data_IF_710320327701
#
_entry.id   IF_710320327701
#
_cell.length_a   1.000
_cell.length_b   1.000
_cell.length_c   1.000
_cell.angle_alpha   90.00
_cell.angle_beta   90.00
_cell.angle_gamma   90.00
#
_symmetry.space_group_name_H-M   'P 1'
#
loop_
_entity.id
_entity.type
_entity.pdbx_description
1 polymer ?
#
# COMPACT_ATOMS: atom_id res chain seq x y z
N UNK A 1 -5.59 -66.99 -27.55
CA UNK A 1 -4.02 -66.78 -26.46
C UNK A 1 -5.20 -64.71 -27.25
N UNK A 2 -5.53 -64.41 -26.84
CA UNK A 2 -6.15 -62.94 -27.40
C UNK A 2 -6.82 -61.99 -25.98
N UNK A 3 -7.24 -62.59 -25.13
CA UNK A 3 -8.14 -62.12 -24.39
C UNK A 3 -7.22 -62.08 -23.09
N UNK A 4 -5.95 -62.40 -22.86
CA UNK A 4 -4.70 -61.89 -21.75
C UNK A 4 -4.46 -60.67 -22.29
N UNK A 5 -4.33 -60.08 -23.60
CA UNK A 5 -4.15 -58.60 -23.60
C UNK A 5 -4.57 -57.81 -23.21
N UNK A 6 -5.89 -57.79 -23.62
CA UNK A 6 -6.80 -56.88 -23.31
C UNK A 6 -7.09 -56.62 -22.01
N UNK A 7 -7.06 -57.50 -21.09
CA UNK A 7 -7.25 -57.01 -19.99
C UNK A 7 -6.03 -56.27 -19.04
N UNK A 8 -4.57 -56.44 -19.54
CA UNK A 8 -3.51 -56.16 -19.36
C UNK A 8 -3.62 -54.63 -19.76
N UNK A 9 -3.93 -54.38 -21.04
CA UNK A 9 -3.68 -52.87 -21.51
C UNK A 9 -4.86 -51.68 -21.12
N UNK A 10 -6.19 -52.55 -20.52
CA UNK A 10 -7.19 -51.79 -19.62
C UNK A 10 -6.98 -51.65 -18.39
N UNK A 11 -6.16 -52.62 -17.58
CA UNK A 11 -5.56 -52.17 -16.15
C UNK A 11 -4.42 -50.80 -16.34
N UNK A 12 -3.68 -51.19 -17.04
CA UNK A 12 -2.63 -50.42 -17.10
C UNK A 12 -3.20 -48.99 -17.64
N UNK A 13 -3.95 -48.57 -18.33
CA UNK A 13 -4.77 -47.24 -18.33
C UNK A 13 -5.71 -46.31 -17.48
N UNK A 14 -5.96 -47.42 -16.68
CA UNK A 14 -6.29 -47.24 -15.48
C UNK A 14 -5.79 -46.50 -14.03
N UNK A 15 -4.16 -47.55 -13.84
CA UNK A 15 -3.27 -47.37 -13.11
C UNK A 15 -2.69 -45.91 -13.50
N UNK A 16 -2.55 -45.52 -14.78
CA UNK A 16 -2.12 -44.51 -15.42
C UNK A 16 -3.08 -43.10 -15.16
N UNK A 17 -3.99 -43.61 -15.20
CA UNK A 17 -5.21 -42.55 -14.67
C UNK A 17 -5.35 -42.30 -13.56
N UNK A 18 -5.49 -43.35 -12.82
CA UNK A 18 -5.29 -43.26 -10.87
C UNK A 18 -3.99 -42.34 -10.18
N UNK A 19 -2.91 -43.00 -11.08
CA UNK A 19 -1.00 -41.95 -10.67
C UNK A 19 -1.32 -40.58 -11.63
N UNK A 20 -2.11 -40.25 -12.21
CA UNK A 20 -2.19 -38.79 -12.83
C UNK A 20 -3.26 -38.10 -12.00
N UNK A 21 -3.82 -39.19 -11.02
CA UNK A 21 -5.05 -37.98 -10.32
C UNK A 21 -4.45 -38.35 -8.72
N UNK A 22 -3.66 -39.22 -8.25
CA UNK A 22 -2.94 -39.13 -6.80
C UNK A 22 -1.55 -37.92 -7.14
N UNK A 23 -1.25 -37.72 -8.38
CA UNK A 23 -0.18 -36.71 -8.25
C UNK A 23 -0.29 -35.56 -8.28
N UNK A 24 -1.98 -34.75 -9.10
CA UNK A 24 -2.78 -34.05 -9.13
C UNK A 24 -3.00 -33.47 -7.64
N UNK A 25 -3.74 -34.59 -6.82
CA UNK A 25 -4.12 -34.63 -5.44
C UNK A 25 -3.09 -34.30 -4.36
N UNK A 26 -2.16 -34.78 -4.89
CA UNK A 26 -0.39 -34.42 -3.91
C UNK A 26 -0.06 -32.62 -4.44
N UNK A 27 -0.22 -32.54 -5.92
CA UNK A 27 0.17 -30.99 -6.22
C UNK A 27 -0.80 -30.18 -5.81
N UNK A 28 -1.96 -30.40 -5.58
CA UNK A 28 -2.98 -29.34 -5.12
C UNK A 28 -2.53 -28.96 -3.76
N UNK A 29 -2.24 -30.07 -2.86
CA UNK A 29 -2.01 -30.02 -1.61
C UNK A 29 -0.55 -28.99 -0.94
N UNK A 30 0.62 -29.18 -1.67
CA UNK A 30 1.82 -28.82 -1.57
C UNK A 30 1.79 -27.23 -2.16
N UNK A 31 0.73 -27.29 -3.13
CA UNK A 31 0.77 -25.66 -4.00
C UNK A 31 -0.31 -24.62 -2.90
N UNK A 32 -1.31 -25.52 -1.85
CA UNK A 32 -2.08 -24.84 -0.95
C UNK A 32 -1.10 -24.52 0.02
N UNK A 33 -0.40 -25.62 0.97
CA UNK A 33 0.57 -24.97 1.80
C UNK A 33 1.47 -23.77 1.30
N UNK A 34 2.08 -24.04 0.27
CA UNK A 34 3.07 -22.61 0.01
C UNK A 34 1.92 -21.72 -0.03
N UNK A 35 1.14 -21.36 -0.44
CA UNK A 35 0.32 -20.52 -0.76
C UNK A 35 0.17 -19.84 0.48
N UNK A 36 -0.63 -20.68 1.48
CA UNK A 36 -0.92 -20.24 3.00
C UNK A 36 0.67 -19.96 3.33
N UNK A 37 1.48 -20.46 3.51
CA UNK A 37 2.86 -19.62 3.97
C UNK A 37 3.33 -18.16 3.28
N UNK A 38 3.38 -17.93 2.02
CA UNK A 38 3.78 -17.13 1.29
C UNK A 38 2.86 -15.94 1.73
N UNK A 39 1.58 -16.16 2.15
CA UNK A 39 0.31 -15.24 2.71
C UNK A 39 0.64 -14.87 3.10
N UNK A 40 0.59 -15.87 4.20
CA UNK A 40 1.27 -15.21 6.21
C UNK A 40 2.73 -14.36 6.15
N UNK A 41 3.88 -15.10 5.27
CA UNK A 41 5.02 -14.07 5.47
C UNK A 41 4.52 -12.66 4.37
N UNK A 42 4.23 -12.79 3.46
CA UNK A 42 3.89 -11.26 2.72
C UNK A 42 2.94 -10.33 4.25
N UNK A 43 1.70 -10.93 4.29
CA UNK A 43 0.92 -10.08 5.56
C UNK A 43 1.68 -9.92 6.79
N UNK A 44 2.44 -10.33 6.95
CA UNK A 44 3.52 -10.18 8.58
C UNK A 44 4.38 -9.40 7.35
N UNK A 45 5.30 -9.00 6.80
CA UNK A 45 5.95 -7.95 6.22
C UNK A 45 4.75 -6.29 5.66
N UNK A 46 3.91 -6.74 5.80
CA UNK A 46 3.14 -5.95 5.26
C UNK A 46 2.81 -4.93 6.97
N UNK A 47 2.01 -5.43 7.89
CA UNK A 47 2.23 -5.31 9.33
C UNK A 47 3.45 -4.98 9.89
N UNK A 48 4.53 -4.83 9.30
CA UNK A 48 5.92 -4.66 10.12
C UNK A 48 6.33 -3.08 9.09
N UNK A 49 5.45 -3.45 7.51
CA UNK A 49 5.72 -1.96 6.67
C UNK A 49 4.80 -1.26 7.64
N UNK A 50 3.70 -1.27 7.61
CA UNK A 50 2.71 -0.57 8.09
C UNK A 50 2.83 0.57 9.71
N UNK A 51 3.60 -0.24 10.18
CA UNK A 51 4.01 0.10 11.60
C UNK A 51 5.49 0.89 11.82
N UNK A 52 5.58 0.37 10.91
CA UNK A 52 7.13 1.57 10.17
C UNK A 52 6.80 2.59 9.52
N UNK A 53 5.64 2.85 8.46
CA UNK A 53 5.10 4.18 7.91
C UNK A 53 4.27 4.88 9.24
N UNK A 54 3.82 4.31 10.24
CA UNK A 54 2.81 4.99 11.24
C UNK A 54 3.82 5.57 12.49
N UNK A 55 5.10 5.03 12.60
CA UNK A 55 6.40 5.60 13.10
C UNK A 55 6.77 6.70 12.74
N UNK A 56 7.29 6.74 11.32
CA UNK A 56 7.65 8.02 10.62
C UNK A 56 6.54 9.18 10.66
N UNK A 57 4.96 8.45 10.35
CA UNK A 57 4.34 9.81 10.56
C UNK A 57 4.24 10.09 11.74
N UNK A 58 3.94 9.46 12.84
CA UNK A 58 4.09 10.25 14.65
C UNK A 58 5.15 10.49 14.92
N UNK A 59 7.06 10.26 14.82
CA UNK A 59 7.92 11.13 13.99
C UNK A 59 7.92 12.19 13.95
N UNK A 60 7.28 12.70 12.88
CA UNK A 60 6.89 13.78 11.83
C UNK A 60 5.98 14.72 12.73
N UNK A 61 4.94 14.55 13.21
CA UNK A 61 4.27 14.95 14.11
C UNK A 61 4.83 15.69 15.16
N UNK A 62 5.90 14.45 16.20
CA UNK A 62 6.14 14.89 16.96
C UNK A 62 7.75 16.18 16.80
N UNK A 63 8.59 15.66 16.33
CA UNK A 63 9.53 16.64 15.79
C UNK A 63 8.88 17.88 15.29
N UNK A 64 8.11 18.20 14.69
CA UNK A 64 7.10 19.30 14.37
C UNK A 64 6.73 19.68 15.68
N UNK A 65 6.07 19.28 16.59
CA UNK A 65 5.65 19.89 17.88
C UNK A 65 6.49 20.71 18.74
N UNK A 66 7.46 20.63 19.07
CA UNK A 66 9.24 21.36 19.20
C UNK A 66 9.07 22.74 18.81
N UNK A 67 8.52 23.17 17.52
CA UNK A 67 8.65 24.26 16.67
C UNK A 67 7.40 24.73 16.72
N UNK A 68 6.09 24.55 16.80
CA UNK A 68 4.45 24.16 16.50
C UNK A 68 3.97 25.69 17.33
N UNK A 69 4.80 26.33 18.25
CA UNK A 69 4.53 27.43 18.91
C UNK A 69 4.54 28.64 18.01
N UNK A 70 5.19 28.67 16.98
CA UNK A 70 5.11 30.05 16.16
C UNK A 70 5.52 29.60 14.45
N UNK A 71 4.97 28.32 14.07
CA UNK A 71 4.76 28.33 12.90
C UNK A 71 3.62 27.21 12.41
N UNK A 72 2.92 28.36 11.06
CA UNK A 72 1.49 27.91 10.79
C UNK A 72 2.09 26.56 9.72
N UNK A 73 1.47 24.90 10.18
CA UNK A 73 2.18 24.05 10.07
C UNK A 73 0.90 22.77 9.39
N UNK A 74 -0.10 23.94 8.39
CA UNK A 74 -0.71 22.74 7.98
C UNK A 74 -0.60 21.91 6.94
N UNK A 75 0.08 22.21 5.98
CA UNK A 75 0.19 21.33 4.89
C UNK A 75 1.48 19.79 5.01
N UNK A 76 2.31 20.13 6.19
CA UNK A 76 3.13 18.98 7.32
C UNK A 76 2.28 18.40 7.78
N UNK A 77 1.48 19.22 8.73
CA UNK A 77 0.70 18.23 9.58
C UNK A 77 0.00 16.98 8.35
N UNK A 78 -0.82 17.75 7.37
CA UNK A 78 -1.70 16.94 6.92
C UNK A 78 -0.98 15.46 6.39
N UNK A 79 0.14 16.02 5.54
CA UNK A 79 0.54 14.54 5.25
C UNK A 79 1.09 13.71 5.83
N UNK A 80 1.51 14.18 7.53
CA UNK A 80 1.64 13.37 8.59
C UNK A 80 1.03 12.63 8.78
N UNK A 81 -0.56 13.41 8.74
CA UNK A 81 -1.43 12.65 9.24
C UNK A 81 -2.36 11.66 8.46
N UNK A 82 -1.93 11.88 6.74
CA UNK A 82 -2.11 10.57 5.70
C UNK A 82 -1.36 9.56 5.44
N UNK A 83 0.36 9.73 6.09
CA UNK A 83 1.08 8.90 6.31
C UNK A 83 0.43 8.10 7.95
N UNK A 84 0.13 8.72 8.79
CA UNK A 84 -0.18 8.16 10.22
C UNK A 84 -1.39 6.79 9.69
N UNK A 85 -2.35 7.77 9.03
CA UNK A 85 -3.98 6.94 8.39
C UNK A 85 -3.73 5.69 7.56
N UNK A 86 -2.74 6.17 6.25
CA UNK A 86 -1.83 4.67 5.64
C UNK A 86 -1.37 3.72 6.72
N UNK A 87 -0.45 3.82 7.21
CA UNK A 87 -0.18 3.23 7.95
C UNK A 87 -0.80 2.32 9.14
N UNK A 88 -2.01 2.86 9.56
CA UNK A 88 -2.96 2.29 10.20
C UNK A 88 -3.73 1.33 9.77
N UNK A 89 -4.07 1.91 8.79
CA UNK A 89 -4.61 0.80 7.40
C UNK A 89 -4.03 -0.54 7.20
N UNK A 90 -2.92 -0.01 6.56
CA UNK A 90 -1.95 -1.02 6.63
C UNK A 90 -1.39 -2.07 7.66
N UNK A 91 -1.75 -2.11 8.47
CA UNK A 91 -1.15 -2.55 10.21
C UNK A 91 -2.82 -3.46 10.24
N UNK A 92 -3.65 -2.51 10.03
CA UNK A 92 -5.15 -3.22 10.15
C UNK A 92 -5.41 -4.31 9.10
N UNK A 93 -4.75 -4.06 8.09
CA UNK A 93 -5.37 -4.91 6.96
C UNK A 93 -4.01 -6.19 7.20
N UNK A 94 -2.99 -5.72 7.21
CA UNK A 94 -1.84 -7.10 7.79
C UNK A 94 -2.51 -8.11 8.95
N UNK A 95 -2.62 -7.69 9.80
CA UNK A 95 -3.31 -8.17 11.35
C UNK A 95 -4.43 -8.86 10.59
N UNK A 96 -5.47 -8.57 9.83
CA UNK A 96 -6.79 -9.18 9.51
C UNK A 96 -6.15 -10.35 8.36
N UNK A 97 -5.01 -9.91 7.57
CA UNK A 97 -4.93 -11.37 6.91
C UNK A 97 -3.84 -12.64 7.45
N UNK A 98 -3.26 -12.22 8.52
CA UNK A 98 -2.78 -12.78 9.64
C UNK A 98 -4.04 -14.18 10.46
N UNK A 99 -4.94 -13.21 10.81
CA UNK A 99 -5.97 -13.61 11.28
C UNK A 99 -6.77 -14.79 10.16
N UNK A 100 -7.25 -14.14 8.88
CA UNK A 100 -7.59 -15.02 7.49
C UNK A 100 -7.00 -16.07 7.54
N UNK A 101 -5.37 -16.14 7.92
CA UNK A 101 -4.67 -17.22 7.45
C UNK A 101 -4.59 -18.32 8.11
N UNK A 102 -5.04 -17.66 9.73
CA UNK A 102 -4.72 -18.83 11.18
C UNK A 102 -6.18 -19.52 11.39
N UNK A 103 -7.35 -19.05 10.96
CA UNK A 103 -8.59 -19.39 10.72
C UNK A 103 -8.93 -20.36 9.40
N UNK A 104 -8.71 -21.46 9.68
CA UNK A 104 -9.11 -22.37 8.60
C UNK A 104 -10.26 -22.48 8.18
N UNK A 105 -11.17 -21.43 8.25
CA UNK A 105 -12.17 -21.16 7.59
C UNK A 105 -12.30 -20.76 6.40
N UNK A 106 -12.87 -21.29 5.29
CA UNK A 106 -12.73 -20.68 4.08
C UNK A 106 -13.76 -19.26 3.57
N UNK A 107 -14.39 -18.95 4.46
CA UNK A 107 -14.74 -17.79 4.38
C UNK A 107 -14.40 -16.26 4.98
N UNK A 108 -13.10 -16.89 6.03
CA UNK A 108 -12.24 -15.92 6.82
C UNK A 108 -11.18 -15.53 5.46
N UNK A 109 -10.82 -16.02 4.60
CA UNK A 109 -10.29 -16.50 3.16
C UNK A 109 -11.22 -15.38 2.57
N UNK A 110 -11.98 -15.68 2.18
CA UNK A 110 -12.63 -14.96 1.26
C UNK A 110 -13.01 -13.85 1.66
N UNK A 111 -13.52 -13.53 2.43
CA UNK A 111 -13.91 -12.27 3.14
C UNK A 111 -12.30 -11.12 2.80
N UNK A 112 -11.25 -11.55 3.34
CA UNK A 112 -10.07 -11.23 3.53
C UNK A 112 -9.72 -10.29 1.88
N UNK A 113 -9.91 -11.79 0.83
CA UNK A 113 -9.52 -11.96 -0.66
C UNK A 113 -10.19 -10.50 -0.96
N UNK A 114 -12.39 -10.21 -0.71
CA UNK A 114 -12.85 -9.39 -1.07
C UNK A 114 -12.89 -8.06 -0.30
N UNK A 115 -12.11 -7.75 0.57
CA UNK A 115 -12.09 -6.94 1.49
C UNK A 115 -10.58 -6.09 0.41
N UNK A 116 -9.60 -6.61 0.09
CA UNK A 116 -8.57 -6.19 -0.70
C UNK A 116 -9.13 -5.75 -1.40
N UNK A 117 -9.91 -6.84 -2.76
CA UNK A 117 -10.08 -5.95 -3.67
C UNK A 117 -10.93 -4.93 -3.67
N UNK A 118 -11.91 -4.66 -2.20
CA UNK A 118 -12.42 -3.47 -2.27
C UNK A 118 -11.67 -2.27 -1.74
N UNK A 119 -9.99 -2.70 -1.05
CA UNK A 119 -9.17 -1.62 -1.22
C UNK A 119 -8.61 -1.08 -2.56
N UNK A 120 -8.00 -2.55 -3.38
CA UNK A 120 -7.69 -2.20 -4.62
C UNK A 120 -8.81 -1.85 -5.79
N UNK A 121 -9.89 -1.31 -5.53
CA UNK A 121 -10.48 -0.30 -6.43
C UNK A 121 -10.72 1.02 -5.95
N UNK A 122 -11.02 1.36 -4.77
CA UNK A 122 -10.71 2.31 -3.96
C UNK A 122 -9.22 3.15 -4.40
N UNK A 123 -8.64 2.73 -3.99
CA UNK A 123 -7.01 2.92 -4.14
C UNK A 123 -6.71 3.45 -6.28
N UNK A 124 -7.46 2.43 -6.79
CA UNK A 124 -7.98 3.02 -8.21
C UNK A 124 -8.47 4.06 -8.67
N UNK A 125 -9.51 4.34 -8.32
CA UNK A 125 -10.41 5.41 -8.03
C UNK A 125 -9.65 6.60 -7.25
N UNK A 126 -9.09 6.77 -6.21
CA UNK A 126 -8.15 7.50 -5.14
C UNK A 126 -6.70 8.11 -6.16
N UNK A 127 -6.38 6.83 -6.96
CA UNK A 127 -5.45 7.61 -7.93
C UNK A 127 -5.77 7.73 -9.15
N UNK A 128 -7.09 7.95 -9.75
CA UNK A 128 -7.18 8.50 -11.04
C UNK A 128 -7.72 9.80 -10.44
N UNK A 129 -8.49 9.90 -9.60
CA UNK A 129 -9.46 11.27 -9.44
C UNK A 129 -8.05 12.08 -8.65
N UNK A 130 -6.90 11.30 -8.29
CA UNK A 130 -5.61 12.05 -7.81
C UNK A 130 -4.98 12.34 -8.97
N UNK A 131 -4.69 11.94 -10.63
CA UNK A 131 -4.07 12.45 -11.25
C UNK A 131 -5.13 13.28 -12.01
N UNK A 132 -5.96 13.14 -12.50
CA UNK A 132 -7.06 14.33 -12.73
C UNK A 132 -6.81 15.96 -11.90
N UNK A 133 -6.91 15.47 -10.73
CA UNK A 133 -7.13 16.45 -10.20
C UNK A 133 -5.66 17.31 -9.58
N UNK A 134 -4.28 16.41 -9.96
CA UNK A 134 -3.19 17.07 -10.17
C UNK A 134 -2.94 17.48 -11.13
N UNK A 135 -3.55 17.63 -13.00
CA UNK A 135 -3.75 18.33 -13.98
C UNK A 135 -4.08 19.33 -13.20
N UNK A 136 -5.18 19.54 -13.13
CA UNK A 136 -6.05 20.51 -12.53
C UNK A 136 -5.54 21.66 -11.48
N UNK A 137 -5.31 20.64 -10.28
CA UNK A 137 -4.71 21.80 -9.18
C UNK A 137 -3.03 21.65 -9.64
N UNK A 138 -2.40 21.89 -10.34
CA UNK A 138 -1.26 22.20 -10.97
C UNK A 138 -1.39 23.33 -11.43
N UNK A 139 -2.41 24.01 -11.96
CA UNK A 139 -2.57 25.58 -11.70
C UNK A 139 -2.85 25.98 -10.88
N UNK A 140 -3.99 25.63 -10.29
CA UNK A 140 -4.50 26.11 -8.73
C UNK A 140 -3.33 26.60 -7.78
N UNK A 141 -2.60 25.61 -7.28
CA UNK A 141 -1.50 25.45 -6.19
C UNK A 141 -0.15 26.08 -7.11
N UNK A 142 -0.12 26.43 -8.32
CA UNK A 142 0.90 27.01 -8.83
C UNK A 142 0.62 28.75 -8.48
N UNK A 143 -0.83 28.92 -9.04
CA UNK A 143 -1.74 30.12 -8.38
C UNK A 143 -0.88 30.55 -6.73
N UNK A 144 -1.78 29.66 -5.61
CA UNK A 144 -2.09 29.63 -4.61
C UNK A 144 -0.34 29.96 -4.09
N UNK A 145 0.49 29.07 -4.83
CA UNK A 145 2.00 28.98 -4.15
C UNK A 145 2.68 30.19 -4.61
N UNK A 146 2.50 30.65 -5.74
CA UNK A 146 3.02 32.53 -6.33
C UNK A 146 2.59 33.38 -5.86
N UNK A 147 1.10 33.06 -5.35
CA UNK A 147 0.35 34.49 -4.40
C UNK A 147 0.96 34.36 -3.16
N UNK A 148 1.13 32.91 -2.10
CA UNK A 148 1.74 32.95 -1.18
C UNK A 148 3.12 33.26 -0.62
N UNK A 149 3.61 33.11 -2.00
CA UNK A 149 5.21 33.22 -2.28
C UNK A 149 5.79 34.34 -2.61
N UNK A 150 4.96 35.22 -3.50
CA UNK A 150 4.73 37.23 -3.44
C UNK A 150 4.39 38.19 -2.54
N UNK A 151 3.56 37.45 -1.62
CA UNK A 151 2.45 38.22 -0.88
C UNK A 151 3.18 38.02 1.15
N UNK A 152 3.54 36.97 0.95
CA UNK A 152 3.71 36.19 2.41
C UNK A 152 5.22 35.22 2.64
N UNK A 153 6.28 35.46 1.71
CA UNK A 153 7.77 35.12 1.76
C UNK A 153 8.00 36.38 2.56
N UNK A 154 9.23 35.97 3.48
CA UNK A 154 9.91 37.17 3.99
C UNK A 154 9.20 38.16 4.62
N UNK A 155 7.93 37.97 4.75
CA UNK A 155 6.70 38.95 5.71
C UNK A 155 6.82 38.69 7.35
N UNK A 156 7.27 39.86 7.97
CA UNK A 156 7.23 39.66 9.31
C UNK A 156 6.07 39.19 9.84
N UNK A 157 6.19 37.70 10.51
CA UNK A 157 5.49 36.96 11.36
C UNK A 157 4.79 36.06 10.61
N UNK A 158 5.42 35.41 9.32
CA UNK A 158 4.75 34.02 7.94
C UNK A 158 5.96 33.39 8.24
N UNK A 159 6.71 33.15 8.74
CA UNK A 159 8.46 32.37 9.00
C UNK A 159 8.17 30.91 8.31
N UNK A 160 6.85 30.08 8.76
CA UNK A 160 6.47 28.79 8.00
C UNK A 160 6.37 28.72 6.77
N UNK A 161 6.31 29.76 6.14
CA UNK A 161 5.77 29.84 5.29
C UNK A 161 7.39 29.38 4.47
N UNK A 162 7.64 29.96 4.92
CA UNK A 162 9.73 30.73 4.55
C UNK A 162 10.10 29.38 4.52
N UNK A 163 10.19 28.72 5.96
CA UNK A 163 11.14 27.11 6.13
C UNK A 163 10.51 26.05 5.49
N UNK A 164 9.01 26.22 5.33
CA UNK A 164 8.69 24.91 4.36
C UNK A 164 8.46 25.17 3.30
N UNK A 165 8.82 26.17 2.72
CA UNK A 165 9.14 26.57 1.05
C UNK A 165 11.02 26.22 0.81
N UNK A 166 11.44 26.54 2.00
CA UNK A 166 13.28 26.43 2.27
C UNK A 166 13.33 24.92 2.14
N UNK A 167 12.99 24.31 2.69
CA UNK A 167 12.75 22.92 2.88
C UNK A 167 12.76 22.36 1.58
N UNK A 168 11.71 22.37 0.75
CA UNK A 168 11.67 22.05 -0.76
C UNK A 168 12.21 22.49 -1.87
N UNK A 169 13.10 23.79 -1.27
CA UNK A 169 13.96 24.18 -2.21
C UNK A 169 15.68 23.72 -1.83
N UNK A 170 15.36 23.23 -1.08
CA UNK A 170 16.79 22.15 -0.28
C UNK A 170 16.64 20.53 -0.84
N UNK A 171 15.34 20.00 -0.96
CA UNK A 171 15.18 18.94 -1.15
C UNK A 171 15.75 18.71 -2.61
N UNK A 172 14.53 19.54 -3.48
CA UNK A 172 14.40 19.57 -4.97
C UNK A 172 15.28 20.59 -5.81
N UNK A 173 16.37 21.31 -4.48
CA UNK A 173 16.96 21.65 -5.31
C UNK A 173 17.33 23.26 -6.25
N UNK A 174 15.85 23.92 -6.17
CA UNK A 174 15.01 24.57 -7.05
C UNK A 174 14.68 25.99 -5.97
N UNK A 175 14.71 27.18 -6.62
CA UNK A 175 14.23 28.50 -6.48
C UNK A 175 13.43 29.23 -6.78
N UNK A 176 12.77 29.30 -6.00
CA UNK A 176 11.22 29.88 -6.00
C UNK A 176 10.20 29.07 -6.51
N UNK A 177 8.91 29.79 -7.30
CA UNK A 177 7.75 29.07 -8.10
C UNK A 177 8.27 28.88 -9.76
N UNK A 178 9.17 29.29 -10.15
CA UNK A 178 9.82 29.10 -11.91
C UNK A 178 10.60 28.13 -11.78
N UNK A 179 11.34 27.09 -11.30
CA UNK A 179 12.19 25.86 -11.69
C UNK A 179 11.47 24.89 -11.23
N UNK A 180 10.55 24.56 -12.79
CA UNK A 180 10.00 23.18 -12.67
C UNK A 180 10.72 23.12 -14.75
N UNK A 181 11.99 23.00 -14.74
CA UNK A 181 12.25 22.56 -16.12
C UNK A 181 13.55 21.42 -15.64
#
# INVERSE_FOLDING_TARGET
MQSTDHWSRSTFGIYEGAMSRLYKEDQDDWMTVCLKYLLFVFNFLFWLGGAAVMAVGIWTLVDKSDYLSLLESSAFAVSAYILILAGVLVMVTGFLGCCAVIREQRSCLSMYFSCLLLIFLIELVAGVLAYVYYQQLSEELKQHLNQTMTGSYAQLGKDSITQAVDRLQQDFKCCGSKLFL
#
